data_IF_913398107161
#
_entry.id   IF_913398107161
#
_cell.length_a   1.000
_cell.length_b   1.000
_cell.length_c   1.000
_cell.angle_alpha   90.00
_cell.angle_beta   90.00
_cell.angle_gamma   90.00
#
_symmetry.space_group_name_H-M   'P 1'
#
loop_
_entity.id
_entity.type
_entity.pdbx_description
1 polymer ?
#
# COMPACT_ATOMS: atom_id res chain seq x y z
N UNK A 1 -6.57 -1.06 -12.57
CA UNK A 1 -5.80 -0.50 -13.50
C UNK A 1 -5.66 -0.40 -14.97
N UNK A 2 -5.98 -1.21 -15.11
CA UNK A 2 -6.09 -1.17 -16.63
C UNK A 2 -7.17 -0.65 -17.41
N UNK A 3 -8.47 -0.44 -16.61
CA UNK A 3 -9.72 0.30 -16.69
C UNK A 3 -9.20 2.04 -16.81
N UNK A 4 -8.14 2.59 -15.97
CA UNK A 4 -7.42 3.54 -15.98
C UNK A 4 -6.89 4.22 -16.92
N UNK A 5 -5.79 3.09 -17.41
CA UNK A 5 -5.58 3.22 -18.48
C UNK A 5 -5.97 3.83 -19.81
N UNK A 6 -7.11 2.73 -20.17
CA UNK A 6 -7.98 2.74 -21.13
C UNK A 6 -8.34 4.06 -20.85
N UNK A 7 -9.35 4.15 -20.09
CA UNK A 7 -10.26 5.45 -20.19
C UNK A 7 -9.21 6.74 -20.21
N UNK A 8 -8.12 6.90 -19.97
CA UNK A 8 -7.27 8.22 -19.39
C UNK A 8 -5.97 8.13 -20.04
N UNK A 9 -5.55 7.53 -21.01
CA UNK A 9 -4.08 7.31 -21.88
C UNK A 9 -3.37 8.58 -22.05
N UNK A 10 -3.60 9.89 -21.59
CA UNK A 10 -3.02 10.94 -21.90
C UNK A 10 -2.14 11.07 -20.84
N UNK A 11 -3.15 10.82 -19.74
CA UNK A 11 -2.71 11.06 -17.83
C UNK A 11 -1.62 10.05 -17.75
N UNK A 12 -1.24 9.16 -18.29
CA UNK A 12 -0.19 7.90 -17.90
C UNK A 12 1.25 8.13 -18.76
N UNK A 13 1.53 8.86 -19.46
CA UNK A 13 2.75 8.94 -20.23
C UNK A 13 4.15 8.47 -19.51
N UNK A 14 4.20 8.05 -18.25
CA UNK A 14 5.28 8.14 -17.41
C UNK A 14 5.02 6.64 -16.41
N UNK A 15 6.23 5.75 -15.63
CA UNK A 15 5.52 4.88 -14.90
C UNK A 15 4.74 4.60 -14.14
N UNK A 16 3.99 3.56 -13.83
CA UNK A 16 3.16 3.69 -12.58
C UNK A 16 3.96 2.83 -11.79
N UNK A 17 3.86 2.95 -10.39
CA UNK A 17 4.40 2.00 -9.32
C UNK A 17 3.42 1.45 -8.84
N UNK A 18 3.14 0.53 -8.75
CA UNK A 18 1.87 -0.68 -7.60
C UNK A 18 2.69 -0.95 -6.65
N UNK A 19 2.05 -0.33 -5.50
CA UNK A 19 2.51 -0.91 -4.09
C UNK A 19 1.49 -1.95 -3.31
N UNK A 20 1.56 -2.75 -3.39
CA UNK A 20 0.55 -4.17 -2.91
C UNK A 20 1.39 -4.58 -1.63
N UNK A 21 0.77 -3.92 -0.74
CA UNK A 21 0.71 -4.44 1.01
C UNK A 21 -0.19 -5.35 1.23
N UNK A 22 -1.04 -6.25 0.64
CA UNK A 22 -2.36 -7.02 0.96
C UNK A 22 -1.34 -8.33 1.37
N UNK A 23 -1.90 -8.77 2.26
CA UNK A 23 -0.73 -9.92 3.07
C UNK A 23 -0.79 -11.34 2.11
N UNK A 24 -1.41 -11.20 0.98
CA UNK A 24 -1.51 -12.48 -0.04
C UNK A 24 -0.86 -11.69 -1.14
N UNK A 25 -0.17 -12.50 -1.99
CA UNK A 25 0.64 -11.76 -2.81
C UNK A 25 -0.31 -11.56 -4.48
N UNK A 26 0.29 -10.34 -4.40
CA UNK A 26 -0.58 -9.61 -5.82
C UNK A 26 -0.86 -10.61 -7.28
N UNK A 27 -1.05 -11.74 -7.15
CA UNK A 27 -0.83 -12.57 -8.45
C UNK A 27 -1.74 -11.79 -9.52
N UNK A 28 -2.88 -10.96 -9.38
CA UNK A 28 -3.74 -10.60 -10.46
C UNK A 28 -2.60 -9.21 -11.01
N UNK A 29 -2.62 -9.05 -10.02
CA UNK A 29 -1.09 -7.40 -11.02
C UNK A 29 -0.20 -8.20 -11.76
N UNK A 30 0.29 -9.24 -11.17
CA UNK A 30 1.85 -9.39 -11.91
C UNK A 30 1.30 -10.05 -12.86
N UNK A 31 0.13 -11.16 -13.02
CA UNK A 31 0.07 -11.51 -14.28
C UNK A 31 -0.41 -10.61 -15.44
N UNK A 32 -1.53 -9.82 -15.20
CA UNK A 32 -2.01 -8.85 -15.84
C UNK A 32 -0.79 -8.05 -16.68
N UNK A 33 -0.18 -7.51 -15.42
CA UNK A 33 1.42 -6.45 -15.77
C UNK A 33 2.48 -6.97 -16.71
N UNK A 34 2.93 -8.47 -16.72
CA UNK A 34 4.08 -9.32 -16.58
C UNK A 34 5.04 -8.81 -18.08
N UNK A 35 3.83 -8.22 -19.18
CA UNK A 35 4.16 -7.94 -20.16
C UNK A 35 4.47 -6.35 -20.49
N UNK A 36 4.05 -5.54 -19.59
CA UNK A 36 3.78 -3.91 -19.80
C UNK A 36 4.94 -2.85 -19.21
N UNK A 37 6.02 -2.86 -19.47
CA UNK A 37 7.24 -2.04 -18.95
C UNK A 37 6.49 -0.79 -18.57
N UNK A 38 5.57 -0.18 -18.53
CA UNK A 38 5.28 1.15 -18.23
C UNK A 38 4.34 1.10 -16.72
N UNK A 39 4.55 -0.53 -16.19
CA UNK A 39 4.09 -0.71 -15.19
C UNK A 39 5.07 -1.36 -13.88
N UNK A 40 5.14 -1.18 -12.57
CA UNK A 40 6.28 -1.93 -12.19
C UNK A 40 5.41 -2.53 -10.59
N UNK A 41 5.29 -3.82 -10.80
CA UNK A 41 4.20 -4.26 -9.40
C UNK A 41 5.71 -4.71 -8.35
N UNK A 42 5.34 -3.96 -7.18
CA UNK A 42 5.84 -4.45 -6.18
C UNK A 42 4.92 -4.96 -5.10
N UNK A 43 5.28 -5.97 -4.16
CA UNK A 43 4.44 -6.91 -3.35
C UNK A 43 5.04 -7.13 -1.91
N UNK A 44 4.68 -7.34 -1.00
CA UNK A 44 4.92 -7.45 0.20
C UNK A 44 4.13 -8.45 0.56
N UNK A 45 4.18 -9.85 0.76
CA UNK A 45 3.15 -10.63 1.24
C UNK A 45 3.51 -11.74 2.11
N UNK A 46 2.65 -12.61 3.05
CA UNK A 46 3.30 -13.40 3.98
C UNK A 46 3.89 -14.61 3.14
N UNK A 47 4.99 -15.14 3.26
CA UNK A 47 5.69 -16.54 2.77
C UNK A 47 5.22 -17.68 2.98
N UNK A 48 3.86 -17.69 3.87
CA UNK A 48 3.04 -19.28 4.25
C UNK A 48 2.25 -18.50 3.76
N UNK A 49 1.71 -17.90 3.14
CA UNK A 49 0.15 -17.68 2.41
C UNK A 49 -0.01 -17.91 0.88
N UNK A 50 -0.37 -19.16 0.67
CA UNK A 50 -0.58 -19.66 -1.11
C UNK A 50 -1.58 -20.37 -1.21
N UNK A 51 -2.63 -19.60 -0.90
CA UNK A 51 -4.18 -20.14 -1.66
C UNK A 51 -4.32 -20.40 -3.21
N UNK A 52 -3.23 -19.21 -3.68
CA UNK A 52 -3.90 -18.66 -4.83
C UNK A 52 -2.09 -19.39 -5.71
N UNK A 53 -2.17 -19.52 -7.09
CA UNK A 53 -0.90 -19.73 -8.25
C UNK A 53 -0.16 -18.12 -7.80
N UNK A 54 0.82 -18.88 -7.21
CA UNK A 54 1.87 -17.75 -7.22
C UNK A 54 2.38 -17.08 -8.59
N UNK A 55 2.36 -15.98 -8.91
CA UNK A 55 3.25 -15.14 -10.11
C UNK A 55 4.36 -14.28 -9.54
N UNK A 56 5.36 -14.25 -10.84
CA UNK A 56 6.41 -12.89 -10.95
C UNK A 56 6.20 -11.85 -10.46
N UNK A 57 5.97 -10.95 -9.45
CA UNK A 57 6.26 -9.34 -9.75
C UNK A 57 7.57 -9.12 -10.01
N UNK A 58 7.64 -7.71 -10.42
CA UNK A 58 8.60 -7.30 -10.46
C UNK A 58 9.73 -7.46 -9.34
N UNK A 59 9.12 -7.00 -8.08
CA UNK A 59 9.86 -7.22 -7.12
C UNK A 59 8.61 -7.80 -5.87
N UNK A 60 8.94 -9.00 -5.13
CA UNK A 60 8.00 -9.83 -4.52
C UNK A 60 9.07 -9.77 -3.59
N UNK A 61 8.79 -9.49 -2.11
CA UNK A 61 9.09 -9.65 -1.34
C UNK A 61 8.44 -10.18 0.16
N UNK A 62 8.75 -11.63 0.14
CA UNK A 62 8.63 -12.29 1.49
C UNK A 62 8.42 -12.15 3.11
N UNK A 63 7.33 -12.09 3.68
CA UNK A 63 8.01 -11.81 4.58
C UNK A 63 7.09 -13.43 5.97
N UNK A 64 7.92 -12.90 7.06
CA UNK A 64 7.95 -14.31 7.42
C UNK A 64 6.48 -14.73 8.26
N UNK A 65 6.29 -15.29 9.00
CA UNK A 65 4.86 -15.89 9.51
C UNK A 65 5.08 -15.38 10.58
N UNK A 66 4.25 -14.58 10.92
CA UNK A 66 4.32 -13.90 12.63
C UNK A 66 4.92 -12.78 12.91
N UNK A 67 5.70 -12.32 11.71
CA UNK A 67 6.51 -10.82 11.42
C UNK A 67 5.57 -9.68 12.38
N UNK A 68 6.36 -8.76 12.97
CA UNK A 68 5.69 -8.20 14.09
C UNK A 68 5.85 -6.58 13.03
N UNK A 69 5.31 -5.60 13.73
CA UNK A 69 5.07 -3.97 13.30
C UNK A 69 6.56 -3.77 12.39
N UNK A 70 8.02 -3.99 13.71
CA UNK A 70 9.33 -3.63 13.11
C UNK A 70 9.89 -4.29 12.24
N UNK A 71 9.67 -5.50 12.23
CA UNK A 71 10.10 -6.74 11.13
C UNK A 71 9.77 -5.82 9.38
N UNK A 72 8.49 -5.52 9.63
CA UNK A 72 7.45 -5.51 8.61
C UNK A 72 8.24 -4.08 7.86
N UNK A 73 7.98 -3.19 8.73
CA UNK A 73 8.25 -1.43 8.55
C UNK A 73 9.36 -1.19 8.11
N UNK A 74 10.39 -2.42 8.72
CA UNK A 74 12.25 -2.31 8.27
C UNK A 74 12.08 -2.45 6.91
N UNK A 75 11.18 -3.66 6.26
CA UNK A 75 11.48 -3.62 4.77
C UNK A 75 10.81 -2.69 3.79
N UNK A 76 9.79 -1.76 4.09
CA UNK A 76 9.52 -0.96 3.33
C UNK A 76 10.13 0.37 3.83
N UNK A 77 10.64 1.18 4.45
CA UNK A 77 11.74 1.91 4.89
C UNK A 77 12.89 1.78 4.02
N UNK A 78 13.40 0.51 3.79
CA UNK A 78 14.15 0.15 2.76
C UNK A 78 13.82 0.02 1.28
N UNK A 79 12.95 -0.51 1.23
CA UNK A 79 12.13 -0.67 -0.63
C UNK A 79 11.62 0.74 -1.16
N UNK A 80 10.71 1.57 -0.34
CA UNK A 80 9.85 2.55 -1.05
C UNK A 80 11.11 3.78 -1.78
N UNK A 81 11.53 4.47 -0.99
CA UNK A 81 12.50 5.19 -1.39
C UNK A 81 13.62 4.64 -2.53
N UNK A 82 13.80 3.44 -2.79
CA UNK A 82 14.47 2.78 -3.66
C UNK A 82 13.82 2.85 -4.77
N UNK A 83 12.12 2.24 -4.81
CA UNK A 83 11.48 2.24 -6.04
C UNK A 83 10.93 3.60 -6.30
N UNK A 84 11.30 4.54 -5.74
CA UNK A 84 10.78 6.02 -6.08
C UNK A 84 11.41 6.43 -7.04
N UNK A 85 13.00 6.24 -6.71
CA UNK A 85 14.09 6.79 -7.65
C UNK A 85 14.20 5.98 -8.89
N UNK A 86 14.36 4.58 -8.85
CA UNK A 86 14.78 3.96 -9.64
C UNK A 86 13.47 3.60 -11.28
N UNK A 87 12.38 3.37 -10.15
CA UNK A 87 11.22 3.08 -11.53
C UNK A 87 10.63 4.75 -11.66
N UNK A 88 11.02 5.63 -10.85
CA UNK A 88 10.37 7.01 -10.90
C UNK A 88 9.12 7.77 -11.80
N UNK A 89 8.24 7.04 -10.88
CA UNK A 89 6.87 6.79 -10.79
C UNK A 89 6.36 7.89 -11.15
N UNK A 90 5.22 8.29 -11.84
CA UNK A 90 4.30 9.59 -12.09
C UNK A 90 3.13 9.06 -11.21
N UNK A 91 2.88 8.43 -10.92
CA UNK A 91 2.05 7.59 -9.99
C UNK A 91 1.85 6.66 -9.23
N UNK A 92 0.93 6.50 -7.91
CA UNK A 92 1.82 5.35 -7.49
C UNK A 92 0.17 4.80 -7.32
N UNK A 93 -0.36 3.35 -7.38
CA UNK A 93 -1.64 2.88 -6.50
C UNK A 93 -0.76 2.06 -5.28
N UNK A 94 -1.31 2.11 -4.21
CA UNK A 94 -1.29 1.97 -2.93
C UNK A 94 -2.44 0.71 -2.95
N UNK A 95 -2.29 -0.28 -2.62
CA UNK A 95 -3.01 -1.36 -2.66
C UNK A 95 -3.09 -1.57 -1.10
N UNK A 96 -3.99 -0.97 -0.44
CA UNK A 96 -3.64 -0.68 0.82
C UNK A 96 -4.83 -2.31 1.53
N UNK A 97 -4.21 -3.12 1.47
CA UNK A 97 -4.75 -4.27 2.96
C UNK A 97 -4.65 -4.22 3.79
N UNK A 98 -5.15 -4.76 5.07
CA UNK A 98 -5.59 -4.27 6.39
C UNK A 98 -5.05 -5.66 6.95
N UNK A 99 -5.25 -7.06 5.83
CA UNK A 99 -5.19 -8.63 6.52
C UNK A 99 -3.95 -9.10 6.70
N UNK A 100 -2.67 -7.73 7.25
CA UNK A 100 -1.59 -8.09 8.25
C UNK A 100 -1.69 -8.10 9.21
N UNK A 101 -2.85 -7.61 9.67
CA UNK A 101 -3.38 -7.32 11.47
C UNK A 101 -3.24 -8.83 11.79
N UNK A 102 -2.64 -8.99 13.13
CA UNK A 102 -2.94 -10.09 13.68
C UNK A 102 -4.33 -10.56 14.31
N UNK A 103 -5.31 -9.63 14.39
CA UNK A 103 -6.46 -10.03 14.31
C UNK A 103 -7.18 -10.46 13.13
N UNK A 104 -6.49 -10.75 12.03
CA UNK A 104 -6.74 -10.93 10.81
C UNK A 104 -7.13 -12.60 11.29
N UNK A 105 -7.93 -13.48 10.41
CA UNK A 105 -8.40 -14.51 9.75
C UNK A 105 -7.58 -15.11 9.26
N UNK A 106 -7.25 -15.03 7.43
CA UNK A 106 -6.54 -14.93 6.57
C UNK A 106 -5.10 -14.69 6.69
N UNK A 107 -4.90 -13.63 7.14
CA UNK A 107 -3.62 -13.04 7.50
C UNK A 107 -2.86 -14.26 8.35
N UNK A 108 -1.36 -14.26 8.36
CA UNK A 108 -0.31 -14.76 9.31
C UNK A 108 0.17 -13.53 9.30
N UNK A 109 0.30 -13.14 9.44
CA UNK A 109 1.44 -11.68 10.11
C UNK A 109 0.90 -11.39 11.35
N UNK A 110 1.57 -10.43 12.39
CA UNK A 110 1.51 -10.19 13.55
C UNK A 110 1.52 -8.52 13.96
N UNK A 111 0.82 -7.99 12.97
CA UNK A 111 0.88 -6.14 12.66
C UNK A 111 0.02 -5.69 13.73
N UNK A 112 -0.10 -4.35 14.59
CA UNK A 112 -0.71 -4.08 15.10
C UNK A 112 -1.71 -2.97 13.92
N UNK A 113 -3.04 -2.50 14.71
CA UNK A 113 -3.11 -1.28 13.83
C UNK A 113 -2.85 0.15 14.14
N UNK A 114 -1.60 0.28 15.30
CA UNK A 114 -0.42 1.05 15.39
C UNK A 114 0.78 0.94 14.21
N UNK A 115 1.08 -0.45 13.79
CA UNK A 115 1.67 -0.83 13.12
C UNK A 115 1.35 -0.24 11.59
N UNK A 116 0.14 -0.65 11.04
CA UNK A 116 -0.42 -0.22 9.74
C UNK A 116 -0.36 0.90 9.61
N UNK A 117 -1.08 1.70 10.94
CA UNK A 117 -0.45 2.94 10.61
C UNK A 117 0.50 3.83 10.13
N UNK A 118 1.70 3.32 10.86
CA UNK A 118 2.71 3.99 10.54
C UNK A 118 3.19 3.36 9.04
N UNK A 119 2.78 1.99 8.27
CA UNK A 119 3.08 1.72 7.14
C UNK A 119 2.54 2.35 6.81
N UNK A 120 0.81 3.14 6.56
CA UNK A 120 0.45 3.77 5.86
C UNK A 120 0.90 5.15 5.33
N UNK A 121 1.37 5.54 6.32
CA UNK A 121 1.96 7.11 6.47
C UNK A 121 3.38 6.90 5.90
N UNK A 122 4.02 6.08 5.90
CA UNK A 122 5.25 5.96 5.46
C UNK A 122 5.18 5.68 3.60
N UNK A 123 4.09 5.27 3.14
CA UNK A 123 4.01 4.89 1.44
C UNK A 123 3.33 6.23 1.31
N UNK A 124 2.57 7.56 2.13
CA UNK A 124 1.97 8.55 2.14
C UNK A 124 2.70 9.72 1.75
N UNK A 125 3.96 10.11 2.95
CA UNK A 125 4.92 10.71 3.43
C UNK A 125 6.25 10.39 2.49
N UNK A 126 6.33 8.87 1.81
CA UNK A 126 7.15 9.01 0.72
C UNK A 126 6.99 9.19 -0.54
N UNK A 127 5.33 9.56 -1.40
CA UNK A 127 5.16 9.54 -2.25
C UNK A 127 4.89 11.40 -2.03
N UNK A 128 5.13 12.17 -1.06
CA UNK A 128 4.61 13.25 -0.90
C UNK A 128 5.76 14.13 -1.27
N UNK A 129 6.64 13.23 -0.42
CA UNK A 129 8.30 13.94 -0.34
C UNK A 129 8.81 13.82 -2.07
N UNK A 130 8.46 12.87 -2.43
CA UNK A 130 8.93 12.72 -3.97
C UNK A 130 7.82 13.07 -4.99
N UNK A 131 6.73 14.14 -4.14
CA UNK A 131 6.29 15.20 -5.61
C UNK A 131 5.18 13.84 -6.05
N UNK A 132 4.96 12.44 -5.75
CA UNK A 132 4.16 11.35 -6.53
C UNK A 132 2.70 11.56 -6.27
N UNK A 133 1.97 11.73 -7.22
CA UNK A 133 0.23 11.62 -6.39
C UNK A 133 0.32 9.62 -6.13
N UNK A 134 -0.61 9.75 -5.10
CA UNK A 134 -0.63 8.28 -4.73
C UNK A 134 -2.65 8.19 -4.66
N UNK A 135 -2.98 6.56 -5.64
CA UNK A 135 -4.26 5.93 -5.99
C UNK A 135 -3.88 5.21 -4.68
N UNK A 136 -5.43 5.39 -3.64
CA UNK A 136 -5.49 4.30 -2.68
C UNK A 136 -6.54 3.69 -2.58
N UNK A 137 -5.84 2.17 -2.76
CA UNK A 137 -7.25 0.88 -3.41
C UNK A 137 -7.42 0.30 -2.17
N UNK A 138 -8.80 -0.41 -2.01
CA UNK A 138 -8.95 -1.07 -0.58
C UNK A 138 -8.60 -2.40 -0.94
N UNK A 139 -7.84 -3.15 -0.18
CA UNK A 139 -7.32 -4.56 -0.60
C UNK A 139 -7.90 -5.71 0.95
N UNK A 140 -7.83 -6.76 1.32
CA UNK A 140 -8.42 -7.35 1.75
C UNK A 140 -8.34 -7.03 3.53
N UNK A 141 -8.72 -7.98 4.08
CA UNK A 141 -8.98 -7.39 5.74
C UNK A 141 -10.41 -8.14 6.10
N UNK A 142 -10.55 -9.58 6.77
CA UNK A 142 -11.22 -10.65 7.49
C UNK A 142 -11.28 -10.82 9.38
N UNK A 143 -11.48 -10.39 9.89
CA UNK A 143 -11.84 -10.39 11.68
C UNK A 143 -11.67 -12.30 11.64
N UNK A 144 -10.55 -12.20 12.73
CA UNK A 144 -10.99 -13.69 13.48
C UNK A 144 -12.35 -14.23 13.95
N UNK A 145 -13.19 -12.89 14.46
CA UNK A 145 -14.15 -13.21 14.75
C UNK A 145 -15.65 -12.25 13.80
N UNK A 146 -16.34 -12.71 13.15
CA UNK A 146 -17.07 -11.78 12.18
C UNK A 146 -18.24 -11.42 13.24
N UNK A 147 -18.96 -11.59 14.41
CA UNK A 147 -19.13 -10.47 15.31
C UNK A 147 -19.28 -8.86 15.20
N UNK A 148 -20.09 -8.47 14.99
CA UNK A 148 -19.79 -6.53 14.73
C UNK A 148 -19.55 -6.41 16.24
N UNK A 149 -19.26 -6.78 17.04
CA UNK A 149 -19.22 -5.96 18.70
C UNK A 149 -17.86 -7.00 18.90
N UNK A 150 -17.28 -7.52 18.16
CA UNK A 150 -15.97 -8.52 18.55
C UNK A 150 -14.86 -7.29 18.87
N UNK A 151 -13.64 -7.93 19.22
CA UNK A 151 -12.62 -6.17 18.89
C UNK A 151 -11.90 -7.01 17.90
N UNK A 152 -11.96 -7.90 17.14
CA UNK A 152 -10.82 -8.29 16.24
C UNK A 152 -12.15 -7.88 14.76
N UNK A 153 -13.20 -7.36 14.42
CA UNK A 153 -14.50 -6.86 13.85
C UNK A 153 -13.67 -5.37 13.82
N UNK A 154 -13.98 -4.77 14.79
CA UNK A 154 -13.30 -3.47 15.36
C UNK A 154 -11.77 -3.00 14.74
N UNK A 155 -11.15 -4.20 15.45
CA UNK A 155 -9.69 -3.96 14.57
C UNK A 155 -10.11 -3.89 13.29
N UNK A 156 -10.13 -4.34 12.74
CA UNK A 156 -10.43 -4.40 11.15
C UNK A 156 -10.85 -3.55 10.46
N UNK A 157 -11.84 -3.23 10.99
CA UNK A 157 -13.14 -2.04 9.90
C UNK A 157 -12.23 -0.46 10.89
N UNK A 158 -11.29 -0.67 11.71
CA UNK A 158 -10.56 0.53 12.05
C UNK A 158 -9.58 0.16 11.16
N UNK A 159 -8.86 -0.49 11.37
CA UNK A 159 -8.04 -0.12 9.91
C UNK A 159 -8.11 0.49 8.32
N UNK A 160 -9.10 -0.21 8.00
CA UNK A 160 -9.50 0.49 6.52
C UNK A 160 -9.99 1.41 6.89
N UNK A 161 -10.81 2.00 7.92
CA UNK A 161 -10.96 3.39 8.09
C UNK A 161 -9.54 4.61 8.33
N UNK A 162 -8.62 4.24 9.17
CA UNK A 162 -7.49 4.65 9.37
C UNK A 162 -6.76 4.95 8.19
N UNK A 163 -6.56 3.92 6.93
CA UNK A 163 -6.61 4.26 5.47
C UNK A 163 -6.31 5.44 4.84
N UNK A 164 -7.76 5.90 5.01
CA UNK A 164 -8.07 6.27 4.38
C UNK A 164 -8.04 8.44 5.19
N UNK A 165 -8.33 7.62 6.43
CA UNK A 165 -8.60 8.89 7.13
C UNK A 165 -7.11 9.82 7.30
N UNK A 166 -6.18 8.96 7.28
CA UNK A 166 -4.81 9.36 6.82
C UNK A 166 -4.17 9.69 6.05
N UNK A 167 -4.72 9.34 4.42
CA UNK A 167 -4.85 9.63 3.22
C UNK A 167 -4.99 11.20 3.54
N UNK A 168 -5.94 11.68 3.77
CA UNK A 168 -7.20 12.86 4.10
C UNK A 168 -6.24 13.77 4.43
N UNK A 169 -5.63 13.58 5.79
CA UNK A 169 -4.90 14.33 6.46
C UNK A 169 -3.90 14.71 5.96
N UNK A 170 -3.08 13.80 5.41
CA UNK A 170 -2.06 14.14 4.43
C UNK A 170 -1.67 15.32 3.17
N UNK A 171 -3.03 15.04 3.11
CA UNK A 171 -3.11 15.84 1.52
C UNK A 171 -3.91 16.76 2.06
N UNK A 172 -4.70 17.03 3.32
CA UNK A 172 -5.23 18.03 3.65
C UNK A 172 -3.60 19.21 4.56
N UNK A 173 -2.87 18.55 5.40
CA UNK A 173 -1.36 19.43 5.81
C UNK A 173 -0.52 19.91 4.81
N UNK A 174 -0.45 18.65 3.69
CA UNK A 174 0.35 18.88 2.58
C UNK A 174 -0.14 20.76 1.55
N UNK A 175 -1.49 20.78 1.50
CA UNK A 175 -2.09 21.60 0.94
C UNK A 175 -2.31 23.06 1.60
N UNK A 176 -2.02 22.99 3.41
CA UNK A 176 -2.10 24.36 4.31
C UNK A 176 -0.31 24.34 3.94
N UNK A 177 0.28 23.78 4.25
CA UNK A 177 1.73 23.99 3.85
C UNK A 177 2.38 24.88 2.65
N UNK A 178 1.55 24.37 1.47
CA UNK A 178 1.75 24.90 0.32
C UNK A 178 0.69 26.10 0.13
N UNK A 179 0.09 26.62 0.91
CA UNK A 179 -0.36 28.15 0.89
C UNK A 179 0.47 29.35 1.83
N UNK A 180 0.54 28.30 2.77
CA UNK A 180 1.75 29.06 3.63
C UNK A 180 3.18 29.40 3.07
N UNK A 181 3.70 28.87 2.74
CA UNK A 181 5.01 29.13 1.58
C UNK A 181 5.09 29.76 0.52
N UNK A 182 3.67 30.20 0.19
CA UNK A 182 3.20 31.42 -1.09
C UNK A 182 3.19 32.49 -0.51
N UNK A 183 3.05 32.80 0.89
CA UNK A 183 2.26 33.75 1.49
C UNK A 183 3.55 34.63 1.84
N UNK A 184 4.64 33.67 2.20
CA UNK A 184 6.17 34.33 2.85
C UNK A 184 7.18 34.71 1.45
N UNK A 185 6.61 34.56 0.43
CA UNK A 185 7.30 34.58 -1.05
C UNK A 185 7.17 35.67 -1.79
N UNK A 186 5.74 36.80 -1.38
CA UNK A 186 5.59 37.88 -1.79
C UNK A 186 5.92 39.22 -1.23
#
# INVERSE_FOLDING_TARGET
MQVARREYPDSFGRKILIVDLDVHQGNGNADIFKTDPDVFTFSVHCAANYFSKVETSNLDLEVPEGADDDAYLTILQRWLPILMREVNPSLVFFQSGVDPLQSDRLGRLSLTRAGLRRRNQLVYDTCLSHGVSVVVTMGGGYPKDMDPESQSFADVVGAHTDVYVQAAQTHHANYLSTLSGSYMRS
#
